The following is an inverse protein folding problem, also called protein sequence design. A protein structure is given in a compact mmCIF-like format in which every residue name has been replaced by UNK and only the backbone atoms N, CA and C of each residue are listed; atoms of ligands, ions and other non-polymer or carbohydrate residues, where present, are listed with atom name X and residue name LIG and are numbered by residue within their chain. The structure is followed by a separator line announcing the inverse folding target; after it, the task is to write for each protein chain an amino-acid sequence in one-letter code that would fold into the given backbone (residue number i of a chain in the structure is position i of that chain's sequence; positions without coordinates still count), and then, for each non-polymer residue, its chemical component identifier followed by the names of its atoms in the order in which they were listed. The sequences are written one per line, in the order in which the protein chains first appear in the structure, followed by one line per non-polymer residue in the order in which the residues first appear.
data_IF_752214153080
#
_entry.id   IF_752214153080
#
_cell.length_a   1.000
_cell.length_b   1.000
_cell.length_c   1.000
_cell.angle_alpha   90.00
_cell.angle_beta   90.00
_cell.angle_gamma   90.00
#
_symmetry.space_group_name_H-M   'P 1'
#
loop_
_entity.id
_entity.type
_entity.pdbx_description
1 polymer ?
#
# COMPACT_ATOMS: atom_id res chain seq x y z
N UNK A 1 6.42 8.44 -25.33
CA UNK A 1 5.45 8.91 -24.64
C UNK A 1 5.82 9.24 -23.10
N UNK A 2 5.48 10.96 -22.85
CA UNK A 2 6.22 10.80 -21.77
C UNK A 2 5.08 11.28 -20.82
N UNK A 3 5.31 10.05 -19.19
CA UNK A 3 4.68 9.90 -18.10
C UNK A 3 4.33 10.89 -17.94
N UNK A 4 3.20 11.86 -17.56
CA UNK A 4 2.99 13.08 -16.78
C UNK A 4 2.94 12.55 -15.13
N UNK A 5 3.81 13.25 -14.43
CA UNK A 5 3.91 12.89 -13.11
C UNK A 5 2.37 12.95 -12.36
N UNK A 6 2.04 12.06 -11.91
CA UNK A 6 0.79 11.38 -11.52
C UNK A 6 0.39 12.17 -10.01
N UNK A 7 1.12 13.17 -9.66
CA UNK A 7 0.89 14.08 -7.89
C UNK A 7 0.71 15.01 -8.37
N UNK A 8 0.46 15.82 -9.81
CA UNK A 8 -0.09 17.03 -10.52
C UNK A 8 -1.53 16.91 -10.36
N UNK A 9 -2.15 17.58 -10.04
CA UNK A 9 -3.94 17.94 -9.85
C UNK A 9 -4.13 18.35 -11.54
N UNK A 10 -3.56 19.43 -12.17
CA UNK A 10 -3.61 19.71 -13.40
C UNK A 10 -3.31 18.09 -14.28
N UNK A 11 -2.63 17.55 -14.17
CA UNK A 11 -2.66 16.72 -15.29
C UNK A 11 -3.59 15.72 -15.13
N UNK A 12 -3.91 15.53 -13.79
CA UNK A 12 -5.17 14.22 -13.43
C UNK A 12 -6.47 15.06 -14.12
N UNK A 13 -6.97 16.52 -13.99
CA UNK A 13 -7.55 17.17 -14.69
C UNK A 13 -7.97 16.86 -15.95
N UNK A 14 -6.96 17.43 -16.59
CA UNK A 14 -6.63 16.95 -17.97
C UNK A 14 -7.00 15.34 -18.37
N UNK A 15 -6.26 14.42 -17.82
CA UNK A 15 -6.94 13.47 -17.91
C UNK A 15 -8.26 13.11 -17.62
N UNK A 16 -9.12 13.34 -16.96
CA UNK A 16 -10.97 12.93 -16.54
C UNK A 16 -11.33 13.79 -17.77
N UNK A 17 -11.09 15.11 -17.92
CA UNK A 17 -11.60 15.62 -19.44
C UNK A 17 -11.48 14.74 -20.82
N UNK A 18 -10.43 14.38 -20.91
CA UNK A 18 -10.29 13.56 -21.88
C UNK A 18 -10.75 12.24 -22.41
N UNK A 19 -11.13 11.37 -21.01
CA UNK A 19 -11.33 10.31 -20.65
C UNK A 19 -13.40 10.91 -20.86
N UNK A 20 -13.55 11.94 -20.59
CA UNK A 20 -14.91 12.24 -20.83
C UNK A 20 -15.34 12.66 -21.97
N UNK A 21 -14.40 13.34 -23.17
CA UNK A 21 -14.36 13.25 -24.51
C UNK A 21 -14.62 12.10 -24.96
N UNK A 22 -13.62 11.26 -24.75
CA UNK A 22 -13.72 9.78 -25.14
C UNK A 22 -15.26 9.31 -25.96
N UNK A 23 -14.87 8.68 -27.13
CA UNK A 23 -16.31 7.88 -27.12
C UNK A 23 -17.21 7.00 -26.81
N UNK A 24 -16.07 5.87 -25.86
CA UNK A 24 -16.44 5.29 -25.49
C UNK A 24 -17.67 5.81 -23.87
N UNK A 25 -17.27 6.84 -23.31
CA UNK A 25 -17.99 7.86 -22.53
C UNK A 25 -19.74 8.40 -23.12
N UNK A 26 -19.41 9.05 -24.44
CA UNK A 26 -20.24 9.18 -25.02
C UNK A 26 -21.69 7.84 -25.76
N UNK A 27 -21.10 6.68 -25.73
CA UNK A 27 -21.55 6.27 -26.00
C UNK A 27 -22.75 5.57 -24.90
N UNK A 28 -21.90 5.31 -23.35
CA UNK A 28 -22.91 4.73 -22.19
C UNK A 28 -24.25 6.32 -22.28
N UNK A 29 -23.73 7.37 -22.59
CA UNK A 29 -24.38 8.26 -22.07
C UNK A 29 -25.47 8.76 -22.98
N UNK A 30 -25.58 8.02 -23.84
CA UNK A 30 -26.26 8.17 -25.04
C UNK A 30 -27.22 6.68 -25.13
N UNK A 31 -26.68 5.69 -24.21
CA UNK A 31 -27.38 4.20 -24.18
C UNK A 31 -28.42 4.72 -22.80
N UNK A 32 -28.01 5.21 -21.64
CA UNK A 32 -28.58 5.56 -20.35
C UNK A 32 -29.81 6.27 -20.36
N UNK A 33 -29.96 7.32 -21.84
CA UNK A 33 -31.03 7.78 -22.31
C UNK A 33 -31.73 7.49 -23.19
N UNK A 34 -32.07 5.83 -23.41
CA UNK A 34 -32.92 4.63 -24.12
C UNK A 34 -33.62 4.11 -23.15
N UNK A 35 -33.39 3.80 -22.27
CA UNK A 35 -33.42 2.91 -21.35
C UNK A 35 -34.86 3.48 -20.30
N UNK A 36 -35.05 4.55 -20.51
CA UNK A 36 -36.51 5.52 -20.02
C UNK A 36 -38.04 5.70 -20.58
N UNK A 37 -37.62 5.14 -21.80
CA UNK A 37 -39.30 5.36 -22.64
C UNK A 37 -39.73 3.89 -22.95
N UNK A 38 -40.34 3.21 -21.76
CA UNK A 38 -41.18 1.83 -22.80
C UNK A 38 -42.60 1.97 -21.90
N UNK A 39 -43.41 2.92 -22.22
CA UNK A 39 -44.85 3.21 -21.32
C UNK A 39 -45.40 3.50 -22.17
N UNK A 40 -45.83 2.55 -23.44
CA UNK A 40 -47.56 2.02 -23.91
C UNK A 40 -48.35 3.41 -23.64
N UNK A 41 -49.75 3.17 -25.25
CA UNK A 41 -49.60 4.18 -26.04
C UNK A 41 -51.14 5.23 -25.78
N UNK A 42 -51.16 6.27 -26.81
CA UNK A 42 -53.00 6.13 -27.69
C UNK A 42 -52.67 7.44 -28.45
N UNK A 43 -52.43 7.54 -29.61
CA UNK A 43 -53.56 8.28 -30.77
C UNK A 43 -53.61 9.67 -31.23
N UNK A 44 -54.23 10.12 -32.21
CA UNK A 44 -53.35 10.65 -33.31
C UNK A 44 -53.43 12.43 -33.56
N UNK A 45 -52.81 12.83 -34.50
CA UNK A 45 -52.96 14.03 -35.42
C UNK A 45 -52.77 15.41 -35.00
N UNK A 46 -52.29 16.56 -35.85
CA UNK A 46 -51.25 16.40 -36.86
C UNK A 46 -50.92 17.96 -37.23
N UNK A 47 -49.93 17.88 -37.96
CA UNK A 47 -49.23 19.11 -38.49
C UNK A 47 -48.49 19.42 -38.50
N UNK A 48 -46.88 19.02 -39.76
CA UNK A 48 -46.58 19.86 -40.46
C UNK A 48 -45.67 21.42 -39.69
N UNK A 49 -44.26 20.96 -40.26
CA UNK A 49 -43.26 21.94 -39.94
C UNK A 49 -41.76 21.66 -41.01
N UNK A 50 -41.84 22.25 -41.96
CA UNK A 50 -40.80 21.69 -43.12
C UNK A 50 -39.35 23.12 -42.18
N UNK A 51 -38.02 22.89 -42.39
CA UNK A 51 -37.00 23.07 -42.66
C UNK A 51 -35.61 22.54 -42.57
N UNK A 52 -34.76 22.11 -44.30
CA UNK A 52 -33.68 22.56 -44.50
C UNK A 52 -32.20 22.91 -43.71
N UNK A 53 -31.74 22.41 -43.88
CA UNK A 53 -30.04 23.16 -44.07
C UNK A 53 -28.90 22.55 -43.92
N UNK A 54 -28.43 22.24 -44.96
CA UNK A 54 -26.50 22.30 -45.49
C UNK A 54 -25.56 22.03 -44.35
N UNK A 55 -25.20 20.89 -44.59
CA UNK A 55 -23.69 20.93 -45.40
C UNK A 55 -23.05 21.82 -45.99
N UNK A 56 -21.88 21.84 -44.70
CA UNK A 56 -20.92 23.02 -44.52
C UNK A 56 -19.20 21.83 -44.50
N UNK A 57 -18.68 21.56 -45.29
CA UNK A 57 -16.99 21.12 -45.37
C UNK A 57 -16.07 21.90 -44.92
N UNK A 58 -15.31 22.02 -44.17
CA UNK A 58 -13.61 22.73 -43.92
C UNK A 58 -12.17 22.29 -45.14
N UNK A 59 -11.88 22.69 -45.43
CA UNK A 59 -11.21 22.93 -46.43
C UNK A 59 -9.60 23.28 -45.84
N UNK A 60 -8.25 22.29 -46.29
CA UNK A 60 -7.09 22.43 -45.87
C UNK A 60 -6.56 22.69 -44.83
N UNK A 61 -5.19 21.51 -44.41
CA UNK A 61 -4.01 22.49 -44.65
C UNK A 61 -2.93 21.23 -44.73
N UNK A 62 -1.92 21.25 -45.98
CA UNK A 62 -0.89 20.82 -45.94
C UNK A 62 0.06 21.09 -45.54
N UNK A 63 0.65 20.60 -44.93
CA UNK A 63 2.17 20.99 -43.39
C UNK A 63 3.08 19.07 -44.08
N UNK A 64 4.16 19.04 -44.51
CA UNK A 64 4.88 18.25 -44.70
C UNK A 64 6.04 18.57 -43.69
N UNK A 65 6.74 18.27 -43.22
CA UNK A 65 8.17 17.77 -42.59
C UNK A 65 8.48 16.82 -42.35
N UNK A 66 9.04 15.77 -42.73
CA UNK A 66 10.05 14.85 -42.36
C UNK A 66 11.40 14.87 -41.74
N UNK A 67 11.68 13.92 -41.08
CA UNK A 67 13.62 13.94 -40.59
C UNK A 67 13.87 12.65 -40.44
N UNK A 68 15.17 12.17 -41.02
CA UNK A 68 15.66 10.65 -41.27
C UNK A 68 15.81 9.48 -40.33
N UNK A 69 15.36 8.62 -41.31
CA UNK A 69 15.88 6.97 -40.54
C UNK A 69 17.03 7.31 -40.39
N UNK A 70 17.17 6.55 -39.08
CA UNK A 70 18.82 6.32 -38.71
C UNK A 70 18.23 4.53 -38.07
N UNK A 71 19.41 3.81 -38.63
CA UNK A 71 19.82 2.19 -38.62
C UNK A 71 20.79 2.53 -37.57
N UNK A 72 20.82 1.20 -36.67
CA UNK A 72 21.13 0.66 -35.94
C UNK A 72 22.03 -0.63 -36.73
N UNK A 73 23.56 -1.15 -36.61
CA UNK A 73 24.43 -1.83 -37.51
C UNK A 73 23.88 -2.98 -37.05
N UNK A 74 24.02 -3.92 -37.95
CA UNK A 74 24.25 -5.41 -37.58
C UNK A 74 25.36 -6.15 -36.53
N UNK A 75 25.23 -6.54 -35.82
CA UNK A 75 26.18 -7.29 -35.26
C UNK A 75 26.46 -8.66 -34.94
N UNK A 76 27.18 -9.59 -35.54
CA UNK A 76 27.28 -10.87 -35.35
C UNK A 76 27.16 -11.81 -33.92
N UNK A 77 26.82 -12.74 -33.27
CA UNK A 77 27.41 -13.65 -32.90
C UNK A 77 26.55 -14.78 -32.83
N UNK A 78 26.75 -16.63 -32.58
CA UNK A 78 26.54 -18.04 -33.88
C UNK A 78 25.69 -18.44 -32.94
N UNK A 79 25.77 -19.59 -33.56
CA UNK A 79 25.34 -20.75 -32.85
C UNK A 79 25.22 -21.27 -31.69
N UNK A 80 23.98 -21.92 -31.23
CA UNK A 80 24.34 -23.17 -30.66
C UNK A 80 23.24 -23.94 -30.83
N UNK A 81 23.42 -25.30 -31.44
CA UNK A 81 22.48 -26.22 -32.08
C UNK A 81 21.57 -26.81 -30.73
N UNK A 82 20.51 -28.28 -31.14
CA UNK A 82 20.40 -28.85 -30.29
C UNK A 82 19.06 -28.33 -29.70
N UNK A 83 18.00 -28.94 -29.37
CA UNK A 83 17.93 -30.22 -30.02
C UNK A 83 16.08 -30.27 -30.12
N UNK A 84 15.71 -31.38 -31.18
CA UNK A 84 14.48 -31.56 -31.78
C UNK A 84 13.75 -32.10 -30.60
N UNK A 85 12.25 -32.62 -30.17
CA UNK A 85 11.55 -33.53 -29.64
C UNK A 85 10.05 -32.59 -30.06
N UNK A 86 9.54 -32.63 -31.38
CA UNK A 86 7.55 -33.15 -31.42
C UNK A 86 7.05 -34.27 -30.69
N UNK A 87 6.19 -34.96 -30.35
CA UNK A 87 4.98 -34.35 -31.39
C UNK A 87 3.74 -33.89 -30.99
N UNK A 88 2.70 -33.87 -32.18
CA UNK A 88 1.42 -33.43 -32.60
C UNK A 88 0.02 -33.58 -31.32
N UNK A 89 -0.32 -32.75 -31.96
CA UNK A 89 -1.60 -33.27 -32.24
C UNK A 89 -2.60 -32.23 -32.82
N UNK A 90 -3.20 -32.49 -33.84
CA UNK A 90 -3.98 -32.01 -34.73
C UNK A 90 -5.60 -31.77 -34.31
N UNK A 91 -6.22 -30.66 -34.15
CA UNK A 91 -7.50 -30.07 -34.33
C UNK A 91 -8.50 -29.09 -34.51
N UNK A 92 -8.37 -29.21 -36.28
CA UNK A 92 -9.59 -28.30 -36.41
C UNK A 92 -10.34 -27.04 -36.17
N UNK A 93 -10.27 -26.25 -37.28
CA UNK A 93 -10.97 -24.79 -37.26
C UNK A 93 -12.47 -24.31 -36.91
N UNK A 94 -12.59 -23.84 -36.37
CA UNK A 94 -14.00 -23.05 -36.13
C UNK A 94 -14.04 -21.63 -36.06
N UNK A 95 -14.44 -21.01 -37.06
CA UNK A 95 -14.31 -19.51 -36.82
C UNK A 95 -14.95 -18.53 -35.83
N UNK A 96 -14.44 -18.52 -34.74
CA UNK A 96 -15.53 -18.20 -33.45
C UNK A 96 -15.36 -16.51 -33.69
N UNK A 97 -16.12 -15.31 -34.19
CA UNK A 97 -16.10 -13.96 -34.06
C UNK A 97 -16.17 -13.75 -32.70
N UNK A 98 -15.22 -13.48 -31.87
CA UNK A 98 -15.14 -12.91 -30.75
C UNK A 98 -15.91 -11.27 -30.94
N UNK A 99 -17.15 -11.41 -30.32
CA UNK A 99 -17.65 -10.23 -30.33
C UNK A 99 -17.03 -9.89 -28.53
N UNK A 100 -16.58 -8.68 -28.92
CA UNK A 100 -15.94 -7.70 -27.62
C UNK A 100 -16.82 -7.86 -26.41
N UNK A 101 -16.31 -8.41 -25.14
CA UNK A 101 -16.81 -8.51 -23.68
C UNK A 101 -16.98 -7.15 -23.35
N UNK A 102 -18.38 -7.14 -23.86
CA UNK A 102 -18.67 -5.32 -22.93
C UNK A 102 -18.91 -5.60 -21.66
N UNK A 103 -18.55 -4.48 -21.12
CA UNK A 103 -18.47 -4.16 -19.56
C UNK A 103 -19.75 -4.50 -18.61
N UNK A 104 -20.97 -4.38 -19.98
CA UNK A 104 -22.37 -5.16 -19.15
C UNK A 104 -22.37 -6.44 -18.65
N UNK A 105 -21.60 -7.20 -19.05
CA UNK A 105 -21.71 -8.48 -18.79
C UNK A 105 -21.15 -8.96 -17.53
N UNK A 106 -20.17 -7.80 -16.91
CA UNK A 106 -19.23 -8.38 -15.88
C UNK A 106 -20.39 -7.53 -14.53
N UNK A 107 -21.17 -6.35 -14.88
CA UNK A 107 -21.99 -5.67 -14.04
C UNK A 107 -23.67 -6.72 -14.07
N UNK A 108 -24.00 -7.64 -14.83
CA UNK A 108 -25.10 -8.63 -14.57
C UNK A 108 -24.61 -9.40 -13.69
N UNK A 109 -23.26 -9.81 -13.18
CA UNK A 109 -22.74 -10.53 -12.35
C UNK A 109 -22.64 -10.36 -10.77
N UNK A 110 -23.04 -9.33 -10.85
CA UNK A 110 -23.62 -8.31 -9.20
C UNK A 110 -24.65 -8.09 -8.83
N UNK A 111 -25.58 -9.01 -8.68
CA UNK A 111 -26.91 -8.92 -8.02
C UNK A 111 -26.10 -8.93 -6.73
N UNK A 112 -27.14 -8.41 -5.83
CA UNK A 112 -26.62 -7.96 -4.54
C UNK A 112 -27.71 -9.77 -3.88
N UNK A 113 -26.55 -9.96 -3.28
CA UNK A 113 -27.07 -11.10 -2.12
C UNK A 113 -28.04 -11.05 -0.58
N UNK A 114 -29.41 -10.76 -1.16
CA UNK A 114 -30.14 -10.57 0.11
C UNK A 114 -30.79 -11.82 -0.03
N UNK A 115 -30.08 -12.29 1.56
CA UNK A 115 -31.15 -13.61 1.93
C UNK A 115 -29.91 -14.13 3.05
N UNK A 116 -29.85 -13.91 4.24
CA UNK A 116 -29.67 -14.61 5.43
C UNK A 116 -30.95 -16.09 5.57
N UNK A 117 -30.47 -17.20 5.86
CA UNK A 117 -31.04 -17.28 6.62
C UNK A 117 -29.73 -18.14 8.01
N UNK A 118 -30.01 -17.60 9.54
CA UNK A 118 -29.85 -18.18 10.69
C UNK A 118 -30.01 -19.38 10.83
N UNK A 119 -28.95 -20.15 10.78
CA UNK A 119 -28.69 -21.50 11.24
C UNK A 119 -27.66 -21.61 11.70
N UNK A 120 -28.03 -22.48 13.15
CA UNK A 120 -27.25 -22.25 14.80
C UNK A 120 -26.16 -23.53 14.55
N UNK A 121 -24.86 -23.21 13.78
CA UNK A 121 -23.96 -24.14 14.31
C UNK A 121 -22.87 -23.77 15.28
N UNK A 122 -23.43 -24.69 16.50
CA UNK A 122 -22.45 -24.64 17.57
C UNK A 122 -20.85 -25.43 16.75
N UNK A 123 -19.76 -24.83 17.41
CA UNK A 123 -18.08 -25.89 17.19
C UNK A 123 -18.32 -26.67 17.88
N UNK A 124 -18.30 -28.01 17.11
CA UNK A 124 -17.77 -29.10 17.90
C UNK A 124 -16.46 -28.88 19.28
N UNK A 125 -16.64 -28.90 19.79
CA UNK A 125 -15.21 -29.34 21.08
C UNK A 125 -14.33 -30.25 20.39
N UNK A 126 -13.01 -29.75 20.44
CA UNK A 126 -11.97 -30.56 20.11
C UNK A 126 -11.67 -31.36 21.60
N UNK A 127 -12.46 -32.38 22.18
CA UNK A 127 -11.56 -33.51 23.04
C UNK A 127 -11.10 -34.18 22.17
N UNK A 128 -9.77 -34.54 22.25
CA UNK A 128 -8.93 -35.87 21.94
C UNK A 128 -7.91 -35.37 21.36
N UNK A 129 -6.69 -34.85 21.08
CA UNK A 129 -5.75 -35.55 21.33
C UNK A 129 -4.84 -35.83 22.27
N UNK A 130 -4.82 -37.29 22.07
CA UNK A 130 -4.43 -38.14 22.29
C UNK A 130 -2.46 -37.86 23.13
N UNK A 131 -2.48 -37.87 24.83
CA UNK A 131 -1.89 -37.61 25.31
C UNK A 131 -0.33 -38.87 25.41
N UNK A 132 0.26 -38.63 24.31
CA UNK A 132 1.33 -39.30 24.15
C UNK A 132 2.40 -39.30 25.17
N UNK A 133 2.61 -40.17 25.99
CA UNK A 133 3.45 -40.79 26.91
C UNK A 133 5.06 -40.39 26.03
N UNK A 134 5.83 -39.62 26.87
CA UNK A 134 6.84 -39.39 27.04
C UNK A 134 7.67 -39.61 28.17
N UNK A 135 7.90 -41.38 28.23
CA UNK A 135 8.16 -41.70 29.70
C UNK A 135 10.03 -41.93 29.24
N UNK A 136 10.75 -41.63 29.85
CA UNK A 136 12.20 -42.02 30.53
C UNK A 136 13.28 -41.59 29.55
N UNK A 137 14.26 -40.83 29.98
CA UNK A 137 15.09 -40.99 29.67
C UNK A 137 16.36 -40.37 29.92
N UNK A 138 17.52 -39.84 30.82
CA UNK A 138 17.79 -39.32 31.38
C UNK A 138 18.33 -38.27 32.32
N UNK A 139 17.63 -38.10 33.30
CA UNK A 139 18.07 -37.29 34.62
C UNK A 139 20.19 -37.69 35.00
N UNK A 140 20.58 -36.97 34.49
CA UNK A 140 22.34 -37.13 35.08
C UNK A 140 22.20 -35.77 36.35
N UNK A 141 22.68 -36.39 37.53
CA UNK A 141 22.73 -35.70 38.55
C UNK A 141 24.04 -34.62 38.59
N UNK A 142 24.06 -33.01 38.57
CA UNK A 142 24.74 -32.72 38.15
C UNK A 142 24.94 -31.87 39.98
N UNK A 143 26.50 -32.43 40.00
CA UNK A 143 26.70 -32.18 41.31
C UNK A 143 26.20 -30.47 41.60
N UNK A 144 26.05 -30.50 42.34
CA UNK A 144 26.10 -28.62 43.11
C UNK A 144 27.47 -27.96 43.14
N UNK A 145 27.45 -26.40 42.31
CA UNK A 145 28.79 -25.87 42.78
C UNK A 145 29.52 -25.67 44.00
N UNK A 146 30.87 -25.63 44.19
CA UNK A 146 31.52 -25.63 45.69
C UNK A 146 31.09 -23.85 46.16
N UNK A 147 29.97 -23.96 46.95
CA UNK A 147 29.62 -22.39 47.71
C UNK A 147 31.41 -21.93 48.11
N UNK A 148 31.45 -20.92 47.39
CA UNK A 148 32.39 -19.86 47.34
C UNK A 148 32.11 -19.37 48.34
N UNK A 149 32.95 -19.15 49.75
CA UNK A 149 32.57 -18.51 50.72
C UNK A 149 33.26 -16.66 50.16
N UNK A 150 31.62 -15.97 50.09
CA UNK A 150 31.52 -14.62 49.86
C UNK A 150 32.15 -13.81 51.41
N UNK A 151 33.25 -13.36 50.71
CA UNK A 151 33.65 -12.56 52.33
C UNK A 151 32.40 -11.38 52.55
N UNK A 152 31.78 -11.34 54.19
CA UNK A 152 31.38 -11.17 54.35
C UNK A 152 31.81 -9.45 54.77
N UNK A 153 31.19 -9.04 53.40
CA UNK A 153 30.71 -6.82 53.51
C UNK A 153 30.43 -6.56 54.86
N UNK A 154 30.92 -5.85 55.36
CA UNK A 154 30.09 -5.19 56.75
C UNK A 154 29.89 -4.13 55.71
N UNK A 155 28.44 -3.62 55.84
CA UNK A 155 27.69 -2.44 55.35
C UNK A 155 28.58 -1.15 56.23
N UNK A 156 29.25 -0.54 55.71
CA UNK A 156 29.60 0.68 56.18
C UNK A 156 28.47 1.59 55.99
N UNK A 157 27.91 2.09 57.11
CA UNK A 157 27.07 2.99 57.52
C UNK A 157 26.54 3.96 56.32
N UNK A 158 25.51 3.44 55.34
CA UNK A 158 24.92 4.03 53.99
C UNK A 158 24.91 5.86 54.56
N UNK A 159 25.12 6.64 54.02
CA UNK A 159 24.50 7.99 54.26
C UNK A 159 23.18 7.81 54.25
N UNK A 160 22.57 8.67 54.09
CA UNK A 160 21.09 8.58 53.92
C UNK A 160 21.27 9.18 52.79
N UNK A 161 20.35 8.99 52.12
CA UNK A 161 19.86 8.96 50.50
C UNK A 161 19.39 10.14 50.10
N UNK A 162 20.55 10.78 49.76
CA UNK A 162 20.49 12.66 49.50
C UNK A 162 19.17 12.22 48.60
N UNK A 163 17.86 13.22 48.87
CA UNK A 163 16.68 13.22 47.72
C UNK A 163 16.87 13.58 46.62
N UNK A 164 17.34 12.69 45.57
CA UNK A 164 16.91 12.97 44.58
C UNK A 164 16.26 14.29 43.86
N UNK A 165 17.03 15.15 43.41
CA UNK A 165 15.45 16.05 42.55
C UNK A 165 14.59 15.78 42.13
N UNK A 166 13.22 15.69 42.90
CA UNK A 166 11.72 15.30 42.50
C UNK A 166 12.14 15.67 40.99
N UNK A 167 12.36 14.23 39.78
CA UNK A 167 12.16 14.67 38.65
C UNK A 167 9.75 14.33 38.68
N UNK A 168 9.67 15.61 38.83
CA UNK A 168 8.31 15.64 38.69
C UNK A 168 7.37 15.07 37.75
N UNK A 169 6.49 14.72 38.55
CA UNK A 169 5.97 13.33 37.47
C UNK A 169 5.13 14.12 36.10
N UNK A 170 6.03 14.44 35.28
CA UNK A 170 5.72 15.10 34.34
C UNK A 170 4.56 14.44 33.11
N UNK A 171 4.11 13.47 33.55
CA UNK A 171 3.23 12.36 32.94
C UNK A 171 1.83 12.79 32.99
N UNK A 172 1.70 14.04 34.26
CA UNK A 172 0.41 14.24 34.65
C UNK A 172 0.05 15.94 34.42
N UNK A 173 1.28 16.44 33.94
CA UNK A 173 1.21 17.66 33.55
C UNK A 173 -0.10 18.32 32.43
N UNK A 174 -0.61 19.33 32.19
CA UNK A 174 -2.27 19.77 31.08
C UNK A 174 -1.04 19.98 29.49
N UNK A 175 -1.75 19.74 28.85
CA UNK A 175 -1.01 20.22 27.45
C UNK A 175 -1.27 21.62 27.83
N UNK A 176 -2.04 22.50 28.11
CA UNK A 176 -1.59 23.98 28.43
C UNK A 176 -0.19 24.55 29.32
N UNK A 177 -0.22 23.75 30.19
CA UNK A 177 0.73 23.74 31.42
C UNK A 177 2.46 23.45 30.17
N UNK A 178 2.11 22.28 29.93
CA UNK A 178 3.52 22.03 28.84
C UNK A 178 4.29 22.79 27.74
N UNK A 179 3.41 24.14 27.60
CA UNK A 179 3.60 24.73 26.49
C UNK A 179 4.79 26.26 26.77
N UNK A 180 4.53 26.64 27.77
CA UNK A 180 6.19 26.83 28.16
C UNK A 180 7.01 26.14 28.31
N UNK A 181 6.91 25.01 28.66
CA UNK A 181 8.28 23.99 28.57
C UNK A 181 8.62 23.96 27.48
N UNK A 182 7.69 23.48 26.49
CA UNK A 182 8.49 23.18 24.94
C UNK A 182 8.36 24.70 24.55
N UNK A 183 8.40 25.67 24.73
CA UNK A 183 8.92 26.62 24.22
C UNK A 183 10.12 26.88 24.87
N UNK A 184 10.80 27.11 25.63
CA UNK A 184 12.24 27.06 26.34
C UNK A 184 12.85 25.85 25.72
N UNK A 185 12.42 24.52 26.03
CA UNK A 185 13.13 23.56 24.86
C UNK A 185 13.73 24.06 23.81
N UNK A 186 12.60 24.44 23.14
CA UNK A 186 12.87 24.94 21.36
C UNK A 186 13.88 26.08 21.46
N UNK A 187 13.95 26.52 22.60
CA UNK A 187 15.15 27.71 22.60
C UNK A 187 16.78 26.78 22.19
N UNK A 188 16.76 25.64 22.88
CA UNK A 188 17.99 24.36 23.03
C UNK A 188 18.39 24.58 21.48
N UNK A 189 19.35 24.75 21.37
CA UNK A 189 19.84 23.70 19.89
C UNK A 189 20.29 22.22 20.14
N UNK A 190 20.72 22.53 21.15
CA UNK A 190 20.72 20.44 21.60
C UNK A 190 19.62 19.87 21.43
N UNK A 191 18.63 20.42 21.98
CA UNK A 191 17.37 19.97 21.62
C UNK A 191 16.89 19.86 20.56
N UNK A 192 16.99 20.48 19.32
CA UNK A 192 16.81 20.98 18.25
C UNK A 192 17.50 19.74 17.21
N UNK A 193 18.71 19.94 17.35
CA UNK A 193 19.36 18.73 16.50
C UNK A 193 18.96 17.38 17.28
N UNK A 194 18.37 16.91 18.53
CA UNK A 194 18.06 15.83 18.61
C UNK A 194 16.57 15.32 17.91
N UNK A 195 15.78 16.48 17.51
CA UNK A 195 14.49 16.22 17.11
C UNK A 195 14.97 16.01 15.46
N UNK A 196 15.80 16.73 15.08
CA UNK A 196 16.27 16.33 13.99
C UNK A 196 16.89 14.87 13.28
N UNK A 197 17.65 14.42 14.35
CA UNK A 197 17.67 13.13 13.97
C UNK A 197 16.92 12.31 14.10
N UNK A 198 15.63 12.55 14.95
CA UNK A 198 14.31 11.62 15.07
C UNK A 198 13.70 11.89 14.07
N UNK A 199 13.49 12.87 13.52
CA UNK A 199 12.96 13.10 12.19
C UNK A 199 13.53 12.79 10.70
N UNK A 200 14.82 12.26 10.54
CA UNK A 200 15.58 11.97 10.13
C UNK A 200 15.77 10.41 9.77
N UNK A 201 15.92 9.76 11.25
CA UNK A 201 15.22 8.52 11.48
C UNK A 201 14.72 7.98 11.06
N UNK A 202 13.30 8.42 11.15
CA UNK A 202 11.76 8.49 10.54
C UNK A 202 12.12 8.66 9.15
N UNK A 203 11.95 9.48 8.28
CA UNK A 203 12.50 9.33 6.65
C UNK A 203 13.17 8.55 6.36
N UNK A 204 14.30 8.35 6.66
CA UNK A 204 15.13 7.00 6.82
C UNK A 204 14.13 5.84 6.36
N UNK A 205 13.64 5.39 7.20
CA UNK A 205 12.82 4.39 7.39
C UNK A 205 11.69 3.99 6.71
N UNK A 206 10.99 5.39 6.31
CA UNK A 206 10.03 5.22 5.22
C UNK A 206 10.46 5.46 3.78
N UNK A 207 11.56 5.78 3.55
CA UNK A 207 12.25 5.66 2.33
C UNK A 207 12.88 3.99 2.31
N UNK A 208 13.30 3.25 3.23
CA UNK A 208 13.67 2.42 3.06
C UNK A 208 12.15 1.08 3.11
N UNK A 209 11.31 1.21 3.76
CA UNK A 209 10.13 0.53 3.69
C UNK A 209 9.59 0.92 1.96
N UNK A 210 9.47 1.72 1.44
CA UNK A 210 9.19 2.12 0.22
C UNK A 210 9.72 1.60 -0.80
N UNK A 211 11.30 1.72 -0.44
CA UNK A 211 12.04 1.00 -1.41
C UNK A 211 11.50 -0.63 -1.65
N UNK A 212 11.41 -1.44 -0.44
CA UNK A 212 11.10 -2.79 -0.49
C UNK A 212 10.00 -2.67 -1.11
N UNK A 213 8.73 -2.07 -0.56
CA UNK A 213 7.47 -2.30 -1.20
C UNK A 213 7.28 -1.95 -2.99
N UNK A 214 8.20 -1.46 -3.12
CA UNK A 214 8.45 -1.30 -4.85
C UNK A 214 9.15 -2.13 -5.42
N UNK A 215 9.68 -2.82 -4.90
CA UNK A 215 10.62 -4.21 -4.97
C UNK A 215 9.63 -5.02 -5.15
N UNK A 216 8.56 -5.46 -4.28
CA UNK A 216 7.18 -6.27 -4.91
C UNK A 216 6.50 -6.01 -5.54
N UNK A 217 6.45 -4.72 -6.11
CA UNK A 217 5.37 -4.41 -7.26
C UNK A 217 6.81 -4.78 -8.53
N UNK A 218 8.06 -4.22 -8.40
CA UNK A 218 8.75 -4.44 -9.89
C UNK A 218 8.17 -5.98 -10.35
N UNK A 219 8.60 -7.02 -9.09
CA UNK A 219 8.26 -8.37 -9.24
C UNK A 219 7.57 -8.61 -10.03
N UNK A 220 6.34 -8.46 -9.37
CA UNK A 220 4.88 -9.10 -9.81
C UNK A 220 4.89 -8.50 -11.24
N UNK A 221 5.05 -7.14 -11.41
CA UNK A 221 5.20 -6.68 -13.02
C UNK A 221 5.79 -7.13 -14.20
N UNK A 222 7.06 -7.80 -13.39
CA UNK A 222 7.73 -8.26 -14.51
C UNK A 222 7.10 -10.04 -14.25
N UNK A 223 6.86 -10.66 -13.98
CA UNK A 223 5.46 -11.67 -13.92
C UNK A 223 5.19 -11.72 -15.08
N UNK A 224 3.93 -10.31 -14.74
CA UNK A 224 3.07 -10.23 -15.54
C UNK A 224 3.27 -10.08 -17.29
N UNK A 225 4.69 -8.77 -16.88
CA UNK A 225 5.13 -9.08 -18.54
C UNK A 225 5.37 -10.12 -19.16
N UNK A 226 6.30 -11.31 -18.35
CA UNK A 226 6.82 -12.61 -18.74
C UNK A 226 5.37 -13.48 -19.35
N UNK A 227 4.37 -13.36 -18.58
CA UNK A 227 3.54 -14.03 -18.78
C UNK A 227 2.64 -13.57 -20.00
N UNK A 228 2.77 -12.53 -20.17
CA UNK A 228 1.34 -11.70 -21.57
C UNK A 228 2.85 -11.77 -22.62
N UNK A 229 4.12 -11.76 -22.39
CA UNK A 229 5.06 -12.20 -23.74
C UNK A 229 4.84 -13.93 -23.91
N UNK A 230 4.92 -14.71 -23.33
CA UNK A 230 4.66 -15.95 -23.13
C UNK A 230 3.18 -16.46 -24.00
N UNK A 231 1.92 -15.68 -23.98
CA UNK A 231 0.76 -15.68 -24.25
C UNK A 231 1.12 -15.16 -25.34
N UNK A 232 1.76 -14.27 -25.79
CA UNK A 232 2.06 -13.11 -27.15
C UNK A 232 2.87 -14.46 -27.85
N UNK A 233 3.66 -14.75 -27.68
CA UNK A 233 4.55 -16.08 -28.44
C UNK A 233 3.73 -17.52 -28.99
N UNK A 234 2.86 -17.78 -28.10
CA UNK A 234 2.43 -18.61 -28.20
C UNK A 234 0.86 -18.14 -29.70
N UNK A 235 0.80 -17.22 -29.82
CA UNK A 235 -0.18 -16.47 -30.29
C UNK A 235 -1.88 -16.94 -29.29
N UNK A 236 -1.51 -16.32 -28.34
CA UNK A 236 -3.17 -16.31 -27.37
C UNK A 236 -2.82 -15.47 -26.22
N UNK A 237 -3.77 -15.25 -25.73
CA UNK A 237 -3.81 -14.11 -24.44
C UNK A 237 -3.45 -14.64 -23.36
N UNK A 238 -3.21 -13.94 -22.44
CA UNK A 238 -2.61 -14.46 -21.09
C UNK A 238 -3.92 -15.54 -20.36
N UNK A 239 -3.53 -16.20 -19.98
CA UNK A 239 -4.74 -17.14 -19.65
C UNK A 239 -5.79 -16.20 -17.86
N UNK A 240 -6.52 -16.26 -17.94
CA UNK A 240 -7.22 -15.37 -16.63
C UNK A 240 -6.99 -16.03 -15.57
N UNK A 241 -6.66 -17.49 -15.51
CA UNK A 241 -6.48 -18.37 -14.48
C UNK A 241 -4.86 -17.68 -14.32
N UNK A 242 -4.12 -17.57 -14.83
CA UNK A 242 -2.47 -17.15 -14.60
C UNK A 242 -2.74 -15.74 -14.44
N UNK A 243 -3.27 -14.63 -14.69
CA UNK A 243 -3.60 -13.39 -14.11
C UNK A 243 -3.88 -13.27 -12.91
N UNK A 244 -5.14 -14.24 -12.38
CA UNK A 244 -5.85 -14.34 -11.14
C UNK A 244 -4.92 -15.00 -10.05
N UNK A 245 -4.18 -15.85 -10.29
CA UNK A 245 -2.85 -16.24 -9.63
C UNK A 245 -2.00 -15.51 -9.75
N UNK A 246 -1.73 -14.64 -10.51
CA UNK A 246 -0.18 -13.48 -10.04
C UNK A 246 -0.75 -12.64 -9.37
N UNK A 247 -1.99 -12.12 -9.45
CA UNK A 247 -2.58 -11.01 -8.51
C UNK A 247 -2.99 -11.68 -6.93
N UNK A 248 -3.66 -12.89 -6.81
CA UNK A 248 -4.24 -13.34 -5.16
C UNK A 248 -2.33 -13.53 -4.54
N UNK A 249 -1.42 -13.50 -5.55
CA UNK A 249 -0.02 -14.21 -4.85
C UNK A 249 0.57 -12.20 -4.58
N UNK A 250 0.50 -11.51 -5.57
CA UNK A 250 0.63 -10.15 -5.26
C UNK A 250 0.33 -9.63 -4.11
N UNK A 251 -1.51 -10.22 -3.93
CA UNK A 251 -2.30 -9.41 -2.48
C UNK A 251 -1.17 -10.22 -1.32
N UNK A 252 -1.15 -11.11 -1.33
CA UNK A 252 -1.18 -12.11 -0.05
C UNK A 252 0.39 -11.72 0.42
N UNK A 253 1.23 -11.02 -1.01
CA UNK A 253 2.47 -10.89 -0.96
C UNK A 253 3.32 -9.43 0.10
N UNK A 254 2.05 -8.23 -0.64
CA UNK A 254 1.74 -7.11 -0.05
C UNK A 254 1.49 -7.12 1.61
N UNK A 255 0.07 -7.80 1.58
CA UNK A 255 -0.24 -8.23 2.98
C UNK A 255 0.53 -8.68 4.42
N UNK A 256 1.63 -9.50 3.37
CA UNK A 256 2.46 -9.89 4.58
C UNK A 256 3.49 -9.17 4.73
N UNK A 257 3.96 -8.18 3.74
CA UNK A 257 4.70 -7.47 4.09
C UNK A 257 4.18 -6.42 4.93
N UNK A 258 3.21 -5.83 4.73
CA UNK A 258 2.63 -4.85 6.08
C UNK A 258 2.45 -5.52 7.15
N UNK A 259 1.94 -6.71 7.14
CA UNK A 259 2.27 -7.40 8.44
C UNK A 259 3.61 -7.61 9.39
N UNK A 260 4.33 -7.98 8.64
CA UNK A 260 5.72 -8.47 9.04
C UNK A 260 6.50 -7.80 9.13
N UNK A 261 6.59 -6.88 8.43
CA UNK A 261 7.53 -6.05 8.19
C UNK A 261 7.50 -4.28 8.64
N UNK A 262 6.69 -3.93 8.10
CA UNK A 262 6.04 -2.07 8.11
C UNK A 262 5.64 -2.22 9.43
N UNK A 263 4.78 -2.60 10.09
CA UNK A 263 4.24 -2.49 11.56
C UNK A 263 5.22 -2.62 13.04
N UNK A 264 5.97 -3.56 12.40
CA UNK A 264 6.92 -4.22 13.58
C UNK A 264 7.51 -2.68 13.67
N UNK A 265 8.61 -2.43 12.09
CA UNK A 265 9.39 -1.33 12.51
C UNK A 265 9.47 -0.40 12.74
N UNK A 266 7.65 0.18 12.31
CA UNK A 266 7.17 1.37 12.49
C UNK A 266 7.03 1.32 14.11
N UNK A 267 6.27 0.39 15.12
CA UNK A 267 6.07 0.41 16.32
C UNK A 267 7.26 0.42 16.78
N UNK A 268 8.57 0.22 16.66
CA UNK A 268 9.48 -0.47 17.15
C UNK A 268 10.31 1.40 17.14
N UNK A 269 10.12 1.78 15.49
CA UNK A 269 10.54 3.54 15.75
C UNK A 269 9.53 4.47 16.75
N UNK A 270 8.54 4.18 16.89
CA UNK A 270 7.55 5.08 17.47
C UNK A 270 7.99 4.82 18.78
N UNK A 271 8.22 3.57 19.49
CA UNK A 271 9.05 3.57 21.14
C UNK A 271 10.24 3.78 21.22
N UNK A 272 11.25 3.45 19.95
CA UNK A 272 12.88 4.29 20.11
C UNK A 272 12.38 5.82 20.48
N UNK A 273 11.56 6.83 19.71
CA UNK A 273 10.96 7.84 19.77
C UNK A 273 10.57 8.85 20.70
N UNK A 274 9.51 7.84 21.27
CA UNK A 274 9.18 8.08 23.00
C UNK A 274 10.39 8.21 23.72
N UNK A 275 10.96 7.22 24.01
CA UNK A 275 12.08 7.39 24.37
C UNK A 275 13.22 8.16 24.36
N UNK A 276 13.26 8.35 23.25
CA UNK A 276 14.29 9.87 22.78
C UNK A 276 13.78 11.01 23.72
N UNK A 277 12.29 11.28 23.47
CA UNK A 277 11.43 12.61 23.81
C UNK A 277 11.18 12.57 25.21
N UNK A 278 11.35 11.41 26.02
CA UNK A 278 11.13 10.73 27.27
C UNK A 278 12.74 11.73 28.08
N UNK A 279 13.75 10.82 26.84
CA UNK A 279 15.03 11.36 28.01
C UNK A 279 15.61 13.08 27.50
N UNK A 280 14.23 13.30 26.88
CA UNK A 280 14.67 15.09 26.52
C UNK A 280 13.54 16.08 27.40
N UNK A 281 13.15 14.61 28.42
CA UNK A 281 12.03 15.44 29.52
C UNK A 281 11.01 16.19 28.56
N UNK A 282 10.32 15.75 27.71
CA UNK A 282 9.49 16.54 27.10
C UNK A 282 8.21 16.26 27.85
N UNK A 283 7.24 17.33 28.55
CA UNK A 283 6.37 17.00 29.09
C UNK A 283 5.71 16.64 28.41
N UNK A 284 4.46 14.98 28.63
CA UNK A 284 3.39 13.87 28.32
C UNK A 284 4.40 13.12 27.61
N UNK A 285 5.33 12.86 26.86
CA UNK A 285 5.92 11.96 26.26
C UNK A 285 6.47 10.89 27.30
N UNK A 286 5.62 10.32 27.24
CA UNK A 286 6.05 8.12 27.87
C UNK A 286 5.78 7.55 26.85
N UNK A 287 6.31 6.16 26.97
CA UNK A 287 6.19 4.50 26.25
C UNK A 287 4.15 4.26 26.69
N UNK A 288 3.75 4.91 25.64
CA UNK A 288 2.39 4.13 26.28
C UNK A 288 1.67 3.44 25.17
N UNK A 289 1.07 2.18 25.06
CA UNK A 289 -0.18 1.86 23.97
C UNK A 289 -1.57 2.52 24.37
N UNK A 290 -1.85 3.23 25.19
CA UNK A 290 -2.80 3.25 25.19
C UNK A 290 -3.47 4.63 24.49
N UNK A 291 -4.62 5.21 23.62
CA UNK A 291 -4.85 5.91 22.14
C UNK A 291 -5.11 7.31 22.71
N UNK A 292 -5.82 7.04 23.99
CA UNK A 292 -5.84 8.66 24.54
C UNK A 292 -4.80 9.56 24.82
N UNK A 293 -3.43 9.00 25.64
CA UNK A 293 -2.77 9.37 25.81
C UNK A 293 -1.72 9.34 24.34
N UNK A 294 -1.40 8.94 23.06
CA UNK A 294 -1.44 8.49 21.99
C UNK A 294 -1.69 10.50 21.60
N UNK A 295 -3.04 10.44 21.42
CA UNK A 295 -3.81 11.81 20.94
C UNK A 295 -2.93 13.04 21.37
N UNK A 296 -3.07 13.38 22.57
CA UNK A 296 -1.86 13.80 23.63
C UNK A 296 -0.54 14.23 23.05
N UNK A 297 -0.11 13.04 22.85
CA UNK A 297 1.62 12.99 22.63
C UNK A 297 1.76 13.51 21.40
N UNK A 298 0.56 13.24 20.14
CA UNK A 298 0.73 13.68 18.83
C UNK A 298 0.24 15.32 18.79
N UNK A 299 -0.68 16.02 19.82
CA UNK A 299 -0.73 17.54 19.97
C UNK A 299 0.87 17.67 19.97
N UNK A 300 1.80 17.28 21.43
CA UNK A 300 3.02 17.51 21.60
C UNK A 300 4.12 17.77 20.53
N UNK A 301 3.64 16.41 19.60
CA UNK A 301 4.65 15.86 18.54
C UNK A 301 4.82 17.28 17.83
N UNK A 302 3.26 17.32 17.28
CA UNK A 302 2.72 18.73 16.08
C UNK A 302 3.48 19.77 16.70
N UNK A 303 3.12 20.56 17.17
CA UNK A 303 3.76 21.62 18.02
C UNK A 303 4.98 21.82 18.24
N UNK A 304 5.84 20.27 18.52
CA UNK A 304 7.39 20.63 18.46
C UNK A 304 8.27 20.81 17.41
N UNK A 305 7.30 19.85 16.27
CA UNK A 305 7.53 19.88 14.83
C UNK A 305 7.32 21.56 13.93
N UNK A 306 6.18 21.52 14.60
CA UNK A 306 5.86 23.19 13.70
C UNK A 306 6.69 24.54 14.61
N UNK A 307 7.17 24.74 15.65
CA UNK A 307 8.14 25.78 16.32
C UNK A 307 9.73 24.98 15.59
N UNK A 308 10.44 23.63 15.21
CA UNK A 308 11.35 23.20 14.72
C UNK A 308 11.32 24.09 13.55
N UNK A 309 10.37 23.20 12.60
CA UNK A 309 10.60 23.94 11.14
C UNK A 309 10.20 25.04 10.52
N UNK A 310 9.52 25.95 11.55
CA UNK A 310 9.41 27.28 10.97
C UNK A 310 10.40 28.36 11.45
N UNK A 311 11.60 28.07 12.06
CA UNK A 311 12.97 28.68 12.47
C UNK A 311 13.51 28.60 11.47
N UNK A 312 13.88 27.92 9.81
CA UNK A 312 14.18 27.48 8.80
C UNK A 312 14.04 27.98 7.71
N UNK A 313 12.86 29.05 7.86
CA UNK A 313 12.62 29.87 6.52
C UNK A 313 13.11 30.78 6.87
#
# INVERSE_FOLDING_TARGET
MSYSNINDPTAVAALLDQLKASAAWQELEANATVATSTESPHRPEAHVGQSRTTSTLPVHTDNGSRPPNSQPATTDTPSSDLDETTPNCVTEAAPFIIAGTSVASLLSQLQPFNGAPTDSFLPPDPSGYDLGHYQHGGELPYPPPPALSTPRYVPAAAAPPTPSPLTEDRRNISFRESLPIISDLANDPSFVAKIRKIKNDQNELERSLWTDRELIYSKYNDKLKVAQTKAQLIGATVSQHEFTMIMDAFQKEILRFDHERILPAWDGLVTRQQNELTQLNIPLMFVTGETEDREKQQQVANLIETLVGSKTR
#
